data_IF_179418299186
#
_entry.id   IF_179418299186
#
_cell.length_a   1.000
_cell.length_b   1.000
_cell.length_c   1.000
_cell.angle_alpha   90.00
_cell.angle_beta   90.00
_cell.angle_gamma   90.00
#
_symmetry.space_group_name_H-M   'P 1'
#
loop_
_entity.id
_entity.type
_entity.pdbx_description
1 polymer ?
#
# COMPACT_ATOMS: atom_id res chain seq x y z
N UNK A 1 1.36 -25.10 8.87
CA UNK A 1 1.22 -24.66 7.50
C UNK A 1 1.11 -25.93 7.32
N UNK A 2 1.54 -26.89 8.00
CA UNK A 2 0.92 -27.81 6.19
C UNK A 2 -0.57 -28.48 6.85
N UNK A 3 -0.92 -28.30 8.11
CA UNK A 3 -2.62 -28.62 8.29
C UNK A 3 -2.86 -27.38 7.41
N UNK A 4 -2.79 -26.53 7.20
CA UNK A 4 -3.48 -24.96 6.17
C UNK A 4 -3.23 -25.64 4.91
N UNK A 5 -2.39 -26.47 4.61
CA UNK A 5 -1.97 -27.00 2.79
C UNK A 5 -3.43 -27.90 3.01
N UNK A 6 -3.02 -28.60 3.85
CA UNK A 6 -3.77 -29.94 3.57
C UNK A 6 -5.76 -29.64 3.28
N UNK A 7 -6.02 -28.50 4.49
CA UNK A 7 -7.13 -28.44 4.58
C UNK A 7 -7.53 -27.39 3.11
N UNK A 8 -6.87 -26.14 2.73
CA UNK A 8 -7.00 -25.57 1.63
C UNK A 8 -7.24 -26.89 0.07
N UNK A 9 -6.54 -27.77 0.26
CA UNK A 9 -6.31 -28.91 -0.66
C UNK A 9 -7.91 -30.02 -0.94
N UNK A 10 -8.54 -29.73 0.19
CA UNK A 10 -9.82 -30.66 0.34
C UNK A 10 -10.99 -29.55 0.15
N UNK A 11 -10.75 -28.26 0.55
CA UNK A 11 -11.39 -27.12 0.22
C UNK A 11 -11.56 -26.71 -1.43
N UNK A 12 -10.73 -26.77 -1.86
CA UNK A 12 -10.12 -26.65 -3.39
C UNK A 12 -11.42 -27.87 -4.37
N UNK A 13 -11.68 -28.71 -4.07
CA UNK A 13 -12.75 -29.39 -4.72
C UNK A 13 -13.96 -29.13 -4.66
N UNK A 14 -14.25 -28.20 -3.18
CA UNK A 14 -15.70 -27.87 -3.74
C UNK A 14 -14.90 -26.40 -4.28
N UNK A 15 -14.12 -25.80 -5.06
CA UNK A 15 -14.44 -25.08 -6.25
C UNK A 15 -14.42 -25.47 -7.73
N UNK A 16 -14.71 -26.61 -7.36
CA UNK A 16 -14.24 -27.46 -8.64
C UNK A 16 -12.55 -27.53 -9.17
N UNK A 17 -11.61 -27.37 -8.25
CA UNK A 17 -10.25 -27.72 -8.71
C UNK A 17 -9.77 -29.44 -8.28
N UNK A 18 -9.47 -30.04 -9.09
CA UNK A 18 -8.78 -31.75 -9.00
C UNK A 18 -7.29 -31.12 -8.97
N UNK A 19 -6.65 -32.55 -8.23
CA UNK A 19 -5.46 -32.31 -8.55
C UNK A 19 -4.20 -31.54 -7.93
N UNK A 20 -5.02 -30.71 -6.86
CA UNK A 20 -4.15 -29.33 -6.13
C UNK A 20 -2.88 -29.86 -5.31
N UNK A 21 -1.91 -29.31 -5.44
CA UNK A 21 -0.60 -29.13 -5.18
C UNK A 21 -0.18 -28.00 -4.62
N UNK A 22 -1.10 -27.22 -2.99
CA UNK A 22 -0.54 -26.28 -2.29
C UNK A 22 0.78 -26.12 -2.41
N UNK A 23 1.49 -25.14 -3.15
CA UNK A 23 2.58 -24.74 -2.87
C UNK A 23 2.85 -23.14 -2.03
N UNK A 24 3.51 -23.47 -0.76
CA UNK A 24 4.10 -21.68 -0.24
C UNK A 24 5.01 -20.91 -1.61
N UNK A 25 4.61 -19.95 -1.70
CA UNK A 25 5.13 -19.00 -2.39
C UNK A 25 6.18 -18.28 -1.45
N UNK A 26 5.37 -17.57 -0.26
CA UNK A 26 6.00 -16.51 0.98
C UNK A 26 5.46 -16.96 2.24
N UNK A 27 6.11 -16.52 2.68
CA UNK A 27 5.20 -16.47 4.71
C UNK A 27 5.77 -15.50 5.36
N UNK A 28 5.70 -14.49 4.76
CA UNK A 28 5.69 -12.88 5.41
C UNK A 28 4.51 -12.18 6.19
N UNK A 29 4.28 -11.22 6.01
CA UNK A 29 3.08 -10.23 6.30
C UNK A 29 1.82 -10.86 6.01
N UNK A 30 1.78 -11.75 4.69
CA UNK A 30 0.73 -12.78 4.30
C UNK A 30 1.38 -14.08 4.11
N UNK A 31 0.27 -15.32 4.16
CA UNK A 31 0.82 -16.31 3.53
C UNK A 31 0.64 -16.70 2.14
N UNK A 32 1.66 -16.70 1.29
CA UNK A 32 0.79 -16.37 -0.28
C UNK A 32 1.17 -18.18 -0.96
N UNK A 33 -0.05 -18.83 -1.35
CA UNK A 33 0.21 -20.40 -1.26
C UNK A 33 -0.63 -20.74 -2.56
N UNK A 34 0.15 -21.15 -3.79
CA UNK A 34 -0.04 -21.49 -4.84
C UNK A 34 -1.16 -22.61 -5.34
N UNK A 35 -2.02 -22.58 -5.85
CA UNK A 35 -3.12 -23.98 -5.85
C UNK A 35 -2.39 -24.61 -7.00
N UNK A 36 -1.11 -25.08 -7.41
CA UNK A 36 -0.29 -25.91 -8.32
C UNK A 36 -1.59 -27.28 -8.91
N UNK A 37 -1.27 -27.49 -10.13
CA UNK A 37 -1.17 -26.51 -11.00
C UNK A 37 -2.04 -25.45 -12.11
N UNK A 38 -2.99 -25.15 -10.90
CA UNK A 38 -3.85 -24.33 -11.11
C UNK A 38 -3.36 -22.87 -11.24
N UNK A 39 -3.87 -21.81 -11.84
CA UNK A 39 -2.81 -20.79 -11.75
C UNK A 39 -3.57 -19.49 -10.55
N UNK A 40 -3.61 -20.14 -9.84
CA UNK A 40 -4.27 -19.60 -8.35
C UNK A 40 -3.38 -19.63 -7.24
N UNK A 41 -3.37 -18.73 -6.89
CA UNK A 41 -2.26 -18.06 -5.45
C UNK A 41 -3.87 -17.48 -4.30
N UNK A 42 -3.44 -18.22 -3.39
CA UNK A 42 -4.09 -18.30 -2.21
C UNK A 42 -3.77 -17.40 -1.22
N UNK A 43 -3.61 -16.03 -1.00
CA UNK A 43 -3.45 -15.27 -0.22
C UNK A 43 -4.28 -15.05 1.32
N UNK A 44 -3.76 -16.08 2.28
CA UNK A 44 -4.52 -15.55 3.55
C UNK A 44 -4.06 -15.02 4.27
N UNK A 45 -4.49 -14.14 4.60
CA UNK A 45 -4.61 -13.07 5.98
C UNK A 45 -3.80 -14.02 6.85
N UNK A 46 -2.05 -12.89 7.06
CA UNK A 46 -0.71 -13.75 8.34
C UNK A 46 -2.41 -13.18 9.78
N UNK A 47 -2.03 -14.42 11.14
CA UNK A 47 -2.25 -14.59 11.93
C UNK A 47 -2.38 -12.81 12.73
N UNK A 48 -3.32 -12.33 12.25
CA UNK A 48 -4.77 -11.22 13.03
C UNK A 48 -4.54 -11.78 14.04
N UNK A 49 -4.42 -10.74 15.36
CA UNK A 49 -4.50 -10.83 16.82
C UNK A 49 -6.00 -11.26 16.90
N UNK A 50 -6.14 -12.63 17.09
CA UNK A 50 -7.65 -13.46 17.38
C UNK A 50 -8.54 -12.12 17.56
N UNK A 51 -9.53 -11.96 16.66
CA UNK A 51 -10.84 -11.05 16.70
C UNK A 51 -10.92 -9.55 16.04
N UNK A 52 -10.25 -9.53 15.05
CA UNK A 52 -10.59 -8.40 13.71
C UNK A 52 -11.84 -8.63 13.25
N UNK A 53 -13.01 -8.64 14.06
CA UNK A 53 -14.94 -8.94 13.29
C UNK A 53 -14.79 -8.46 11.89
N UNK A 54 -14.22 -7.43 11.34
CA UNK A 54 -14.36 -6.25 10.46
C UNK A 54 -13.23 -7.37 9.21
N UNK A 55 -12.63 -8.31 9.65
CA UNK A 55 -11.66 -8.87 8.51
C UNK A 55 -11.99 -9.33 7.27
N UNK A 56 -12.97 -9.71 7.11
CA UNK A 56 -14.06 -10.63 6.24
C UNK A 56 -14.27 -9.12 5.06
N UNK A 57 -14.77 -8.16 5.92
CA UNK A 57 -15.37 -7.21 4.80
C UNK A 57 -13.88 -6.45 4.52
N UNK A 58 -13.34 -6.06 4.95
CA UNK A 58 -11.43 -5.53 4.70
C UNK A 58 -10.42 -5.87 3.60
N UNK A 59 -11.27 -7.39 3.78
CA UNK A 59 -10.89 -8.18 2.27
C UNK A 59 -11.54 -8.20 1.19
N UNK A 60 -13.00 -8.42 1.21
CA UNK A 60 -13.96 -7.64 0.23
C UNK A 60 -13.34 -6.52 -0.46
N UNK A 61 -13.04 -5.69 0.30
CA UNK A 61 -13.37 -4.08 0.03
C UNK A 61 -11.77 -4.56 -1.04
N UNK A 62 -11.06 -5.00 -0.53
CA UNK A 62 -9.47 -5.15 -1.40
C UNK A 62 -10.36 -5.68 -2.92
N UNK A 63 -10.44 -7.02 -2.65
CA UNK A 63 -11.48 -7.72 -4.12
C UNK A 63 -12.40 -7.06 -4.96
N UNK A 64 -13.17 -6.20 -4.12
CA UNK A 64 -13.94 -4.89 -5.09
C UNK A 64 -13.29 -3.79 -5.82
N UNK A 65 -12.21 -3.43 -5.32
CA UNK A 65 -11.61 -2.11 -5.58
C UNK A 65 -10.43 -2.64 -6.76
N UNK A 66 -10.04 -3.92 -6.59
CA UNK A 66 -9.16 -4.73 -7.51
C UNK A 66 -9.87 -4.73 -9.05
N UNK A 67 -11.50 -5.49 -8.43
CA UNK A 67 -12.05 -5.29 -9.77
C UNK A 67 -12.72 -4.07 -10.26
N UNK A 68 -13.01 -3.12 -9.58
CA UNK A 68 -12.93 -1.83 -10.14
C UNK A 68 -11.70 -1.53 -11.29
N UNK A 69 -10.65 -1.30 -10.61
CA UNK A 69 -9.66 -0.68 -11.38
C UNK A 69 -9.31 -1.84 -12.63
N UNK A 70 -9.29 -2.73 -12.08
CA UNK A 70 -9.67 -3.37 -13.84
C UNK A 70 -10.27 -3.21 -14.94
N UNK A 71 -12.00 -3.23 -14.55
CA UNK A 71 -12.99 -2.05 -15.50
C UNK A 71 -12.45 -0.94 -15.79
N UNK A 72 -11.50 -0.36 -15.27
CA UNK A 72 -11.33 0.88 -15.63
C UNK A 72 -9.87 0.82 -16.46
N UNK A 73 -9.57 -0.09 -17.10
CA UNK A 73 -8.52 -0.69 -17.59
C UNK A 73 -7.07 -0.75 -16.92
N UNK A 74 -6.98 -0.95 -15.50
CA UNK A 74 -5.74 -0.34 -14.83
C UNK A 74 -4.81 -2.00 -14.69
N UNK A 75 -3.83 -2.10 -15.21
CA UNK A 75 -3.39 -3.20 -14.84
C UNK A 75 -3.19 -3.28 -13.57
N UNK A 76 -3.85 -4.41 -13.18
CA UNK A 76 -4.09 -5.05 -11.35
C UNK A 76 -4.14 -6.60 -11.36
N UNK A 77 -3.44 -7.12 -10.74
CA UNK A 77 -3.49 -8.39 -10.11
C UNK A 77 -5.07 -9.20 -10.03
N UNK A 78 -5.79 -9.71 -10.59
CA UNK A 78 -6.74 -10.04 -10.84
C UNK A 78 -7.28 -11.08 -9.69
N UNK A 79 -8.42 -10.48 -9.32
CA UNK A 79 -9.24 -11.93 -7.81
C UNK A 79 -9.80 -12.95 -8.65
N UNK A 80 -9.98 -14.21 -8.36
CA UNK A 80 -10.49 -15.52 -8.82
C UNK A 80 -11.73 -15.30 -8.07
N UNK A 81 -12.79 -15.75 -8.29
CA UNK A 81 -14.00 -15.49 -7.38
C UNK A 81 -14.57 -17.21 -7.84
N UNK A 82 -14.44 -17.85 -6.99
CA UNK A 82 -15.20 -18.87 -6.76
C UNK A 82 -16.84 -18.84 -6.48
N UNK A 83 -17.46 -20.19 -6.82
CA UNK A 83 -18.89 -19.91 -6.52
C UNK A 83 -19.65 -19.50 -5.14
N UNK A 84 -18.81 -19.17 -4.25
CA UNK A 84 -18.78 -18.69 -3.17
C UNK A 84 -18.41 -17.16 -3.17
N UNK A 85 -19.50 -15.83 -3.35
CA UNK A 85 -18.25 -14.72 -3.79
C UNK A 85 -17.49 -13.74 -2.94
N UNK A 86 -16.54 -14.10 -3.18
CA UNK A 86 -15.83 -13.59 -1.79
C UNK A 86 -14.40 -14.20 -0.61
N UNK A 87 -14.21 -13.35 0.22
CA UNK A 87 -12.94 -14.14 1.31
C UNK A 87 -13.57 -15.68 1.93
N UNK A 88 -12.90 -16.33 2.03
CA UNK A 88 -13.06 -17.70 2.29
C UNK A 88 -12.47 -17.54 3.74
N UNK A 89 -13.22 -18.07 5.09
CA UNK A 89 -12.58 -18.51 6.39
C UNK A 89 -12.44 -20.09 6.26
N UNK A 90 -11.18 -20.71 6.37
CA UNK A 90 -10.80 -21.86 6.72
C UNK A 90 -10.08 -22.16 7.86
N UNK A 91 -10.71 -23.13 8.97
CA UNK A 91 -9.80 -23.13 10.34
C UNK A 91 -9.17 -21.69 11.10
N UNK A 92 -10.45 -21.15 11.11
CA UNK A 92 -10.11 -19.52 11.53
C UNK A 92 -8.81 -18.74 10.92
N UNK A 93 -8.54 -19.16 9.50
CA UNK A 93 -7.82 -18.19 8.72
C UNK A 93 -8.57 -17.72 7.54
N UNK A 94 -8.33 -16.94 7.28
CA UNK A 94 -9.32 -16.08 6.11
C UNK A 94 -8.56 -15.56 4.78
N UNK A 95 -9.04 -15.75 3.49
CA UNK A 95 -8.18 -15.67 2.72
C UNK A 95 -8.82 -14.70 1.03
N UNK A 96 -8.30 -14.33 0.60
CA UNK A 96 -8.43 -14.68 -0.72
C UNK A 96 -8.04 -15.08 -1.67
N UNK A 97 -8.16 -15.04 -3.27
CA UNK A 97 -7.89 -16.12 -4.24
C UNK A 97 -7.70 -15.07 -5.32
N UNK A 98 -6.50 -15.20 -5.94
CA UNK A 98 -5.93 -14.38 -6.97
C UNK A 98 -5.10 -14.98 -8.29
N UNK A 99 -4.91 -14.77 -9.04
CA UNK A 99 -4.36 -15.50 -10.42
C UNK A 99 -2.77 -15.70 -10.25
N UNK A 100 -2.60 -16.44 -10.35
CA UNK A 100 -0.81 -16.69 -10.28
C UNK A 100 -0.25 -16.09 -11.30
N UNK A 101 0.42 -15.18 -11.06
CA UNK A 101 1.61 -14.84 -11.98
C UNK A 101 3.11 -15.50 -11.94
N UNK A 102 3.15 -15.90 -13.16
CA UNK A 102 4.89 -16.67 -13.13
C UNK A 102 5.99 -15.41 -12.83
N UNK A 103 7.36 -16.10 -12.12
CA UNK A 103 7.85 -15.11 -12.07
C UNK A 103 9.01 -14.35 -13.25
N UNK A 104 8.50 -13.17 -13.11
CA UNK A 104 8.85 -12.46 -14.14
C UNK A 104 9.89 -11.63 -14.21
N UNK A 105 11.24 -11.29 -15.27
CA UNK A 105 11.84 -10.60 -14.99
C UNK A 105 11.73 -8.74 -15.93
N UNK A 106 11.16 -8.18 -15.62
CA UNK A 106 10.74 -6.80 -16.22
C UNK A 106 11.83 -5.57 -15.67
N UNK A 107 12.49 -4.67 -16.84
CA UNK A 107 13.28 -3.66 -16.18
C UNK A 107 12.59 -2.82 -15.38
N UNK A 108 12.69 -2.29 -14.63
CA UNK A 108 11.91 -1.13 -13.69
C UNK A 108 11.52 -0.17 -14.84
N UNK A 109 10.52 0.88 -14.65
CA UNK A 109 9.97 1.70 -15.57
C UNK A 109 11.07 2.63 -15.65
N UNK A 110 11.33 3.57 -16.65
CA UNK A 110 11.30 5.28 -16.68
C UNK A 110 10.75 5.59 -16.27
N UNK A 111 11.44 6.80 -15.94
CA UNK A 111 10.89 8.05 -14.55
C UNK A 111 9.28 8.02 -15.32
N UNK A 112 9.34 8.11 -16.68
CA UNK A 112 8.03 8.83 -17.22
C UNK A 112 7.42 7.75 -17.14
N UNK A 113 7.30 6.71 -17.56
CA UNK A 113 6.72 5.46 -17.13
C UNK A 113 5.59 4.90 -15.56
N UNK A 114 7.07 5.27 -14.96
CA UNK A 114 6.85 4.88 -13.46
C UNK A 114 5.27 6.04 -13.17
N UNK A 115 5.67 7.50 -13.52
CA UNK A 115 4.99 7.74 -12.93
C UNK A 115 3.52 7.74 -13.70
N UNK A 116 3.69 7.94 -14.99
CA UNK A 116 2.03 7.36 -15.76
C UNK A 116 1.57 5.92 -15.16
N UNK A 117 2.03 5.12 -14.81
CA UNK A 117 2.14 4.20 -14.13
C UNK A 117 0.54 4.04 -12.87
N UNK A 118 1.28 5.13 -12.00
CA UNK A 118 0.80 5.53 -10.95
C UNK A 118 -0.24 6.59 -11.00
N UNK A 119 -0.23 7.30 -11.93
CA UNK A 119 -1.01 8.38 -12.27
C UNK A 119 -1.97 7.97 -13.60
N UNK A 120 -2.65 6.62 -13.58
CA UNK A 120 -3.23 6.21 -14.07
C UNK A 120 -4.24 5.05 -13.33
N UNK A 121 -3.34 4.48 -12.23
CA UNK A 121 -4.17 3.76 -10.68
C UNK A 121 -4.96 5.29 -10.09
N UNK A 122 -4.51 6.25 -9.85
CA UNK A 122 -4.58 7.46 -9.21
C UNK A 122 -6.12 8.08 -9.50
N UNK A 123 -6.24 8.22 -11.24
CA UNK A 123 -7.41 8.46 -11.59
C UNK A 123 -8.60 7.44 -11.40
N UNK A 124 -8.18 6.11 -12.05
CA UNK A 124 -9.38 4.91 -12.04
C UNK A 124 -9.08 4.77 -10.22
N UNK A 125 -8.55 5.35 -9.45
CA UNK A 125 -9.08 4.94 -7.56
C UNK A 125 -9.86 6.38 -7.47
N UNK A 126 -9.83 7.64 -7.97
CA UNK A 126 -11.00 8.56 -8.29
C UNK A 126 -12.27 8.49 -8.51
N UNK A 127 -12.29 7.73 -8.82
CA UNK A 127 -13.64 7.02 -9.52
C UNK A 127 -14.81 5.74 -8.66
N UNK A 128 -13.68 5.29 -8.17
CA UNK A 128 -14.34 4.73 -6.85
C UNK A 128 -15.67 5.11 -5.87
N UNK A 129 -16.56 4.32 -5.88
CA UNK A 129 -17.81 4.74 -5.60
C UNK A 129 -18.19 4.22 -4.51
N UNK A 130 -17.29 3.14 -4.23
CA UNK A 130 -17.84 1.91 -3.04
C UNK A 130 -17.34 2.60 -1.92
N UNK A 131 -17.80 1.79 -0.93
CA UNK A 131 -17.13 2.15 1.06
C UNK A 131 -16.31 2.52 1.21
N UNK A 132 -15.36 3.15 1.59
CA UNK A 132 -13.97 3.09 2.28
C UNK A 132 -13.83 3.83 3.25
N UNK A 133 -12.48 3.57 4.17
CA UNK A 133 -12.05 3.99 5.80
C UNK A 133 -11.77 5.28 5.28
N UNK A 134 -12.36 5.76 5.80
CA UNK A 134 -11.31 7.93 6.26
C UNK A 134 -10.26 7.33 6.75
N UNK A 135 -9.29 8.02 6.33
CA UNK A 135 -7.85 8.16 6.51
C UNK A 135 -7.13 6.58 6.96
N UNK A 136 -7.44 5.70 6.34
CA UNK A 136 -7.26 4.39 6.97
C UNK A 136 -5.66 4.27 7.24
N UNK A 137 -4.89 4.19 6.48
CA UNK A 137 -3.67 4.00 6.51
C UNK A 137 -2.66 4.98 7.58
N UNK A 138 -3.42 6.37 7.56
CA UNK A 138 -2.87 7.43 8.64
C UNK A 138 -3.13 6.79 10.21
N UNK A 139 -4.69 6.42 10.11
CA UNK A 139 -5.27 5.89 11.34
C UNK A 139 -4.76 5.02 12.13
N UNK A 140 -3.57 4.05 11.55
CA UNK A 140 -3.29 3.04 12.00
C UNK A 140 -1.80 3.27 12.54
N UNK A 141 -1.14 4.21 12.05
CA UNK A 141 0.03 5.01 12.22
C UNK A 141 0.10 5.58 13.90
N UNK A 142 -1.25 6.20 14.19
CA UNK A 142 -1.88 6.80 15.68
C UNK A 142 -1.11 5.97 16.55
N UNK A 143 -1.18 4.33 16.25
CA UNK A 143 -0.27 3.72 17.49
C UNK A 143 1.32 3.62 17.86
N UNK A 144 1.81 3.70 16.39
CA UNK A 144 2.77 3.99 16.57
C UNK A 144 3.80 5.27 17.07
N UNK A 145 3.05 6.19 16.76
CA UNK A 145 2.70 7.63 17.52
C UNK A 145 2.42 7.27 18.94
N UNK A 146 1.45 6.78 19.13
CA UNK A 146 1.59 6.61 20.95
C UNK A 146 2.97 5.75 21.76
N UNK A 147 2.84 4.57 20.88
CA UNK A 147 4.51 3.82 21.24
C UNK A 147 5.12 4.77 21.28
N UNK A 148 5.96 5.61 20.39
CA UNK A 148 6.86 6.55 19.84
C UNK A 148 6.82 7.78 21.07
N UNK A 149 5.70 7.86 22.15
CA UNK A 149 5.20 9.41 22.76
C UNK A 149 6.40 9.64 23.38
N UNK A 150 6.63 8.81 24.42
CA UNK A 150 8.39 8.74 25.26
C UNK A 150 9.59 8.78 24.80
N UNK A 151 9.65 8.51 23.50
CA UNK A 151 10.94 8.24 23.21
C UNK A 151 11.87 9.32 23.45
N UNK A 152 13.04 9.11 23.74
CA UNK A 152 14.12 10.29 24.15
C UNK A 152 15.19 10.58 23.31
N UNK A 153 14.53 10.39 21.35
CA UNK A 153 15.31 10.92 20.95
C UNK A 153 14.14 12.21 20.39
N UNK A 154 15.00 13.79 20.13
CA UNK A 154 13.95 14.67 20.18
C UNK A 154 13.78 14.80 18.27
N UNK A 155 14.51 14.19 17.52
CA UNK A 155 14.35 13.72 16.04
C UNK A 155 12.71 13.22 15.92
N UNK A 156 12.35 12.22 16.69
CA UNK A 156 11.18 11.54 17.18
C UNK A 156 9.89 12.75 17.41
N UNK A 157 10.42 13.68 18.53
CA UNK A 157 9.50 14.22 18.93
C UNK A 157 8.97 14.75 18.32
N UNK A 158 10.26 15.91 17.77
CA UNK A 158 9.50 16.96 16.32
C UNK A 158 8.97 16.04 15.38
N UNK A 159 9.02 15.06 15.30
CA UNK A 159 8.38 14.37 14.26
C UNK A 159 6.75 14.20 14.78
N UNK A 160 6.51 13.77 15.94
CA UNK A 160 5.17 13.62 16.32
C UNK A 160 4.27 14.59 16.51
N UNK A 161 4.98 16.10 16.80
CA UNK A 161 4.15 16.80 16.88
C UNK A 161 3.73 17.32 15.29
N UNK A 162 4.94 17.51 14.45
CA UNK A 162 4.39 17.64 13.13
C UNK A 162 3.26 16.29 12.32
N UNK A 163 2.96 15.73 13.33
CA UNK A 163 1.97 14.60 12.66
C UNK A 163 0.71 14.84 13.50
N UNK A 164 0.42 15.56 14.60
CA UNK A 164 -0.68 15.88 15.33
C UNK A 164 -1.15 16.90 14.41
N UNK A 165 -0.18 17.91 13.87
CA UNK A 165 -0.37 19.22 13.08
C UNK A 165 -1.25 18.75 11.83
N UNK A 166 -0.11 18.10 10.96
CA UNK A 166 -1.12 17.11 9.84
C UNK A 166 -2.38 16.36 10.04
N UNK A 167 -2.58 15.78 10.50
CA UNK A 167 -3.45 14.96 11.76
C UNK A 167 -4.81 15.78 11.56
N UNK A 168 -4.53 17.14 12.21
CA UNK A 168 -5.46 18.38 12.59
C UNK A 168 -6.18 18.70 11.34
N UNK A 169 -5.32 19.22 10.54
CA UNK A 169 -5.37 19.51 8.57
C UNK A 169 -6.19 18.67 7.90
N UNK A 170 -5.65 17.66 8.45
CA UNK A 170 -6.95 15.84 7.72
C UNK A 170 -8.13 15.94 7.87
N UNK A 171 -8.36 16.13 9.04
CA UNK A 171 -9.42 15.30 10.11
C UNK A 171 -10.18 17.10 9.85
N UNK A 172 -9.86 18.27 9.69
CA UNK A 172 -10.55 19.40 9.64
C UNK A 172 -11.18 19.63 8.05
N UNK A 173 -10.45 18.85 7.19
CA UNK A 173 -10.68 18.80 5.54
C UNK A 173 -11.45 17.58 4.88
N UNK A 174 -11.52 16.89 6.03
CA UNK A 174 -11.81 15.88 5.57
C UNK A 174 -13.38 15.39 4.15
N UNK A 175 -13.87 16.71 3.91
CA UNK A 175 -14.65 16.26 2.69
C UNK A 175 -13.76 16.53 1.51
N UNK A 176 -12.63 16.82 1.72
CA UNK A 176 -11.47 16.70 0.49
C UNK A 176 -10.80 15.34 -0.10
N UNK A 177 -11.01 15.04 0.51
CA UNK A 177 -10.70 13.31 1.05
C UNK A 177 -11.12 12.36 -0.23
N UNK A 178 -9.98 12.08 -1.21
CA UNK A 178 -10.73 10.85 -2.16
C UNK A 178 -10.16 9.65 -2.14
N UNK A 179 -10.99 8.61 -3.07
CA UNK A 179 -10.86 7.28 -2.65
C UNK A 179 -8.83 7.43 -3.23
N UNK A 180 -8.03 6.41 -2.51
CA UNK A 180 -6.89 6.52 -2.78
C UNK A 180 -6.14 4.34 -2.50
N UNK A 181 -5.59 4.30 -3.56
CA UNK A 181 -4.53 3.01 -3.03
C UNK A 181 -4.43 2.91 -1.53
N UNK A 182 -3.90 3.96 -1.16
CA UNK A 182 -3.05 3.94 0.57
C UNK A 182 -2.00 3.61 0.28
N UNK A 183 -1.45 2.87 -0.27
CA UNK A 183 0.03 2.76 -0.02
C UNK A 183 0.82 2.27 -1.73
N UNK A 184 0.35 2.96 -3.20
CA UNK A 184 0.86 2.96 -4.15
C UNK A 184 2.49 3.59 -4.47
N UNK A 185 3.43 2.18 -3.30
CA UNK A 185 4.64 2.50 -3.85
C UNK A 185 5.56 1.17 -5.08
N UNK A 186 6.47 1.56 -5.20
CA UNK A 186 7.30 0.39 -6.88
C UNK A 186 7.03 -1.00 -6.27
N UNK A 187 7.35 -1.26 -4.87
CA UNK A 187 6.87 -2.80 -4.45
C UNK A 187 6.43 -3.28 -4.71
N UNK A 188 5.08 -2.51 -5.12
CA UNK A 188 3.27 -3.04 -5.07
C UNK A 188 2.83 -3.67 -6.11
N UNK A 189 4.25 -3.09 -7.49
CA UNK A 189 4.40 -3.80 -8.52
C UNK A 189 4.61 -5.32 -8.68
N UNK A 190 4.24 -5.58 -9.05
CA UNK A 190 4.17 -7.08 -9.48
C UNK A 190 5.03 -7.53 -10.82
N UNK A 191 6.06 -7.41 -11.62
CA UNK A 191 6.61 -7.68 -12.74
C UNK A 191 5.61 -8.94 -13.47
N UNK A 192 5.33 -8.77 -14.18
CA UNK A 192 4.47 -9.76 -15.26
C UNK A 192 4.86 -9.77 -16.75
N UNK A 193 4.48 -11.18 -17.65
CA UNK A 193 4.33 -11.29 -19.19
C UNK A 193 3.68 -10.58 -19.55
N UNK A 194 2.40 -9.48 -18.96
CA UNK A 194 1.55 -8.56 -19.51
C UNK A 194 2.30 -6.58 -19.37
N UNK A 195 3.49 -6.99 -18.28
CA UNK A 195 4.00 -5.78 -18.22
C UNK A 195 3.40 -5.47 -16.30
N UNK A 196 3.89 -4.40 -15.43
CA UNK A 196 3.24 -4.35 -14.28
C UNK A 196 2.09 -4.11 -13.86
N UNK A 197 1.69 -4.80 -12.63
CA UNK A 197 0.64 -5.00 -12.23
C UNK A 197 0.47 -4.80 -11.04
N UNK A 198 -0.77 -3.67 -10.55
CA UNK A 198 -1.01 -3.18 -9.18
C UNK A 198 -1.38 -4.44 -8.63
N UNK A 199 -0.79 -4.44 -7.22
CA UNK A 199 -1.35 -5.39 -5.92
C UNK A 199 -1.30 -4.72 -4.69
N UNK A 200 -1.90 -5.56 -3.88
CA UNK A 200 -1.97 -5.24 -2.54
C UNK A 200 -2.79 -3.70 -2.57
N UNK A 201 -3.78 -4.06 -2.03
CA UNK A 201 -5.19 -3.01 -1.68
C UNK A 201 -5.49 -3.18 -0.63
N UNK A 202 -5.03 -3.84 0.33
CA UNK A 202 -5.37 -3.77 2.25
C UNK A 202 -5.98 -2.41 2.27
N UNK A 203 -4.91 -1.58 1.74
CA UNK A 203 -4.45 -0.10 2.53
C UNK A 203 -5.49 0.92 1.70
N UNK A 204 -6.86 0.58 1.00
CA UNK A 204 -7.59 1.34 0.34
C UNK A 204 -8.42 2.27 0.79
N UNK A 205 -8.67 3.35 0.99
CA UNK A 205 -9.43 4.37 1.84
C UNK A 205 -9.31 5.64 1.43
N UNK A 206 -10.19 6.77 1.49
CA UNK A 206 -9.94 8.30 1.54
C UNK A 206 -8.86 8.81 2.10
N UNK A 207 -8.38 9.06 1.34
CA UNK A 207 -7.01 9.75 1.71
C UNK A 207 -6.94 11.20 0.86
N UNK A 208 -5.63 12.19 1.75
CA UNK A 208 -5.86 13.81 0.82
C UNK A 208 -5.51 13.40 -0.77
N UNK A 209 -5.87 14.59 -1.41
CA UNK A 209 -5.53 14.44 -3.03
C UNK A 209 -3.96 14.21 -3.13
N UNK A 210 -3.44 13.56 -4.55
CA UNK A 210 -2.20 13.13 -4.62
C UNK A 210 -1.87 12.06 -3.44
N UNK A 211 -1.96 11.93 -2.76
CA UNK A 211 -1.71 10.58 -1.74
C UNK A 211 -0.88 9.17 -2.56
N UNK A 212 -1.59 8.78 -3.58
CA UNK A 212 -0.64 7.91 -4.33
C UNK A 212 -0.01 7.66 -5.03
N UNK A 213 0.63 9.37 -6.01
CA UNK A 213 1.21 9.59 -6.27
C UNK A 213 2.44 10.27 -5.31
N UNK A 214 2.58 11.01 -4.11
CA UNK A 214 3.29 10.95 -2.94
C UNK A 214 3.96 9.58 -2.60
N UNK A 215 2.98 8.89 -2.37
CA UNK A 215 3.38 7.36 -1.71
C UNK A 215 4.28 6.50 -2.59
N UNK A 216 4.31 7.25 -3.97
CA UNK A 216 4.98 6.49 -4.95
C UNK A 216 6.56 7.12 -5.23
N UNK A 217 6.29 8.56 -4.74
CA UNK A 217 8.05 8.76 -4.66
C UNK A 217 8.48 9.49 -2.99
N UNK A 218 7.72 9.36 -1.97
CA UNK A 218 8.22 9.86 -0.77
C UNK A 218 9.20 9.56 -0.73
N UNK A 219 9.81 8.14 -0.99
CA UNK A 219 11.44 7.36 -0.17
C UNK A 219 12.38 7.84 -1.43
N UNK A 220 11.99 8.32 -2.59
CA UNK A 220 12.91 8.83 -3.51
C UNK A 220 13.37 9.88 -3.43
N UNK A 221 12.36 10.71 -3.67
CA UNK A 221 12.69 12.36 -3.20
C UNK A 221 13.19 12.57 -1.76
N UNK A 222 13.06 11.34 -0.60
CA UNK A 222 13.69 11.65 0.83
C UNK A 222 14.91 11.37 0.68
N UNK A 223 15.44 10.37 -0.33
CA UNK A 223 16.73 9.40 -0.22
C UNK A 223 17.53 10.02 -1.42
N UNK A 224 17.02 10.48 -2.58
CA UNK A 224 18.05 10.97 -3.55
C UNK A 224 17.60 12.93 -3.95
N UNK A 225 17.10 13.42 -3.15
CA UNK A 225 16.63 15.17 -2.86
C UNK A 225 15.58 15.61 -4.33
N UNK A 226 15.81 16.36 -4.22
CA UNK A 226 14.93 16.75 -5.06
C UNK A 226 15.22 17.00 -6.78
N UNK A 227 16.37 16.36 -7.42
CA UNK A 227 17.21 15.97 -8.30
C UNK A 227 16.76 14.66 -9.20
N UNK A 228 15.80 13.76 -7.93
CA UNK A 228 15.79 12.45 -7.95
C UNK A 228 14.12 12.86 -9.46
N UNK A 229 15.03 11.61 -10.46
CA UNK A 229 14.27 12.16 -12.07
C UNK A 229 13.03 11.49 -11.86
N UNK A 230 12.50 10.54 -11.42
CA UNK A 230 10.81 10.42 -11.19
C UNK A 230 10.10 11.28 -10.36
N UNK A 231 10.62 11.87 -9.37
CA UNK A 231 9.86 12.71 -8.35
C UNK A 231 10.39 14.28 -9.18
N UNK A 232 11.14 14.99 -9.69
CA UNK A 232 11.19 15.45 -10.74
C UNK A 232 10.08 15.69 -12.10
N UNK A 233 10.34 14.56 -12.56
CA UNK A 233 9.28 14.86 -13.56
C UNK A 233 7.84 14.99 -13.39
N UNK A 234 7.18 14.05 -11.79
CA UNK A 234 6.43 14.15 -11.44
C UNK A 234 6.13 15.69 -11.30
N UNK A 235 6.73 16.33 -10.76
CA UNK A 235 6.78 17.47 -9.98
C UNK A 235 5.99 18.89 -11.39
N UNK A 236 7.17 18.28 -12.62
CA UNK A 236 7.34 19.53 -13.12
C UNK A 236 5.92 19.12 -14.41
N UNK A 237 5.31 18.60 -14.31
CA UNK A 237 4.01 18.21 -15.23
C UNK A 237 2.65 18.52 -14.30
N UNK A 238 1.91 19.83 -14.81
CA UNK A 238 0.36 20.39 -14.44
C UNK A 238 -0.26 19.58 -14.62
N UNK A 239 -0.35 18.37 -15.42
CA UNK A 239 -1.12 17.49 -16.16
C UNK A 239 -1.33 16.02 -15.22
N UNK A 240 -0.37 16.19 -14.13
CA UNK A 240 -0.64 15.07 -13.37
C UNK A 240 -0.35 15.95 -11.78
N UNK A 241 0.35 17.06 -11.95
CA UNK A 241 0.53 17.58 -10.35
C UNK A 241 0.32 19.46 -10.88
N UNK A 242 -1.24 19.34 -10.45
CA UNK A 242 -1.87 20.46 -11.02
C UNK A 242 -1.52 21.66 -9.36
N UNK A 243 -1.88 21.17 -8.35
CA UNK A 243 -1.55 22.04 -6.72
C UNK A 243 -0.56 21.36 -6.09
N UNK A 244 0.07 22.24 -6.63
CA UNK A 244 2.03 21.95 -5.65
C UNK A 244 1.67 21.65 -3.98
N UNK A 245 0.74 22.34 -3.74
CA UNK A 245 0.57 22.95 -2.11
C UNK A 245 -0.06 21.78 -1.88
N UNK A 246 -1.02 20.87 -2.68
CA UNK A 246 -1.62 19.86 -1.94
C UNK A 246 -0.71 18.99 -1.77
N UNK A 247 0.01 18.50 -2.97
CA UNK A 247 0.79 17.38 -3.80
C UNK A 247 2.28 17.43 -2.66
N UNK A 248 2.81 18.63 -2.06
CA UNK A 248 3.31 18.78 -0.81
C UNK A 248 3.27 18.61 0.65
N UNK A 249 1.83 18.70 0.38
CA UNK A 249 1.52 18.37 1.93
C UNK A 249 1.22 16.68 1.78
N UNK A 250 0.52 16.04 0.84
CA UNK A 250 0.21 14.63 0.64
C UNK A 250 1.90 14.44 0.56
N UNK A 251 2.59 14.72 -0.03
CA UNK A 251 4.18 13.86 0.07
C UNK A 251 4.68 14.23 1.91
N UNK A 252 4.45 16.04 2.38
CA UNK A 252 4.65 15.35 3.85
C UNK A 252 4.62 14.79 4.54
N UNK A 253 2.71 14.21 4.71
CA UNK A 253 2.28 13.62 5.13
C UNK A 253 2.48 12.28 5.12
N UNK A 254 2.93 11.60 4.05
CA UNK A 254 3.78 10.65 3.42
C UNK A 254 4.62 9.95 4.08
N UNK A 255 5.44 10.59 3.86
CA UNK A 255 7.21 10.45 4.57
C UNK A 255 7.02 10.85 6.11
N UNK A 256 6.42 11.42 6.78
CA UNK A 256 6.37 11.53 8.41
C UNK A 256 5.40 10.06 8.57
N UNK A 257 4.55 9.64 7.80
CA UNK A 257 4.16 8.31 8.08
C UNK A 257 4.50 7.23 8.01
N UNK A 258 5.43 7.33 6.63
CA UNK A 258 6.48 5.89 6.69
C UNK A 258 7.67 6.11 7.69
N UNK A 259 8.01 6.97 8.68
CA UNK A 259 9.24 7.37 9.05
C UNK A 259 9.08 6.79 10.09
N UNK A 260 7.95 7.35 11.07
CA UNK A 260 7.15 6.69 12.21
C UNK A 260 6.81 5.58 12.64
N UNK A 261 6.19 4.98 11.66
CA UNK A 261 5.81 3.51 11.36
C UNK A 261 7.16 2.82 11.30
N UNK A 262 8.17 2.62 10.45
CA UNK A 262 9.47 2.34 10.44
C UNK A 262 10.18 1.64 11.49
N UNK A 263 10.33 3.37 12.37
CA UNK A 263 10.94 3.77 13.65
C UNK A 263 10.16 2.76 14.39
N UNK A 264 9.08 2.84 14.90
CA UNK A 264 8.08 1.84 16.12
C UNK A 264 8.71 0.54 15.59
N UNK A 265 8.20 0.05 14.14
CA UNK A 265 8.30 -1.19 14.06
C UNK A 265 9.87 -1.92 14.16
N UNK A 266 10.91 -0.89 13.74
CA UNK A 266 11.95 -0.93 14.02
C UNK A 266 12.36 -1.46 15.17
N UNK A 267 12.06 -0.63 16.40
CA UNK A 267 12.56 -0.72 17.86
C UNK A 267 11.84 -1.92 17.87
N UNK A 268 10.60 -2.47 17.63
CA UNK A 268 10.05 -3.51 18.05
C UNK A 268 10.59 -4.94 17.41
N UNK A 269 11.75 -4.73 16.79
CA UNK A 269 12.22 -5.56 16.37
C UNK A 269 11.98 -6.84 15.21
N UNK A 270 11.01 -5.54 14.66
CA UNK A 270 10.66 -6.50 13.40
C UNK A 270 10.74 -5.77 12.17
N UNK A 271 11.50 -4.83 11.95
CA UNK A 271 11.89 -3.64 10.72
C UNK A 271 13.37 -3.71 10.52
N UNK A 272 13.67 -3.30 9.51
CA UNK A 272 15.00 -3.05 8.91
C UNK A 272 15.19 -1.34 9.83
N UNK A 273 16.00 -1.76 11.05
CA UNK A 273 16.79 -0.22 11.99
C UNK A 273 17.80 0.31 10.84
N UNK A 274 18.38 0.19 10.30
CA UNK A 274 19.32 0.92 9.20
C UNK A 274 18.45 2.17 8.39
N UNK A 275 17.59 1.02 7.72
CA UNK A 275 16.40 1.50 7.24
C UNK A 275 15.98 2.69 7.62
N UNK A 276 15.22 2.46 9.06
CA UNK A 276 14.39 3.68 9.66
C UNK A 276 15.16 4.69 10.02
N UNK A 277 16.59 4.32 11.19
CA UNK A 277 17.29 5.35 10.84
C UNK A 277 17.96 6.42 9.61
N UNK A 278 18.19 5.88 8.57
CA UNK A 278 18.22 6.37 7.19
C UNK A 278 16.66 7.80 7.32
N UNK A 279 15.79 6.73 7.31
CA UNK A 279 14.88 7.97 7.32
C UNK A 279 14.82 9.19 7.99
N UNK A 280 14.91 8.50 9.52
CA UNK A 280 14.79 9.62 10.62
C UNK A 280 15.77 11.03 10.40
N UNK A 281 17.06 10.26 10.04
CA UNK A 281 17.39 11.35 9.92
C UNK A 281 17.13 12.62 8.95
N UNK A 282 16.91 12.28 7.61
CA UNK A 282 16.39 12.94 7.04
C UNK A 282 14.86 13.93 6.80
N UNK A 283 14.34 12.64 7.23
CA UNK A 283 12.90 13.70 7.47
C UNK A 283 12.59 14.82 7.92
N UNK A 284 13.45 15.32 8.67
CA UNK A 284 12.66 16.32 9.40
C UNK A 284 13.09 17.62 8.58
N UNK A 285 14.40 17.78 8.32
CA UNK A 285 14.67 18.81 7.40
C UNK A 285 14.05 18.56 5.75
N UNK A 286 14.00 17.70 5.17
CA UNK A 286 13.14 17.62 3.94
C UNK A 286 12.01 17.57 4.51
N UNK A 287 10.80 17.77 4.95
CA UNK A 287 9.80 17.78 5.39
C UNK A 287 9.37 19.95 5.36
N UNK A 288 10.59 19.89 6.05
CA UNK A 288 10.44 21.39 6.56
C UNK A 288 10.55 22.23 4.90
N UNK A 289 11.33 21.60 3.93
CA UNK A 289 11.88 21.81 2.68
C UNK A 289 11.00 21.46 1.57
N UNK A 290 9.71 20.54 1.94
CA UNK A 290 8.75 20.07 0.79
C UNK A 290 8.36 21.29 0.19
N UNK A 291 7.33 22.49 0.69
CA UNK A 291 7.04 23.37 0.61
C UNK A 291 7.24 24.05 -0.72
N UNK A 292 9.29 24.19 -0.16
CA UNK A 292 9.95 25.09 -1.30
C UNK A 292 10.08 24.37 -2.17
N UNK A 293 10.61 22.66 -2.30
CA UNK A 293 10.83 22.04 -3.48
C UNK A 293 9.10 22.11 -4.24
N UNK A 294 8.43 21.73 -3.61
CA UNK A 294 7.10 21.92 -4.32
C UNK A 294 6.81 23.09 -5.69
N UNK A 295 6.89 24.23 -4.84
CA UNK A 295 6.86 25.84 -5.67
C UNK A 295 7.52 25.59 -6.60
N UNK A 296 8.73 25.44 -6.55
CA UNK A 296 9.72 25.78 -7.52
C UNK A 296 10.86 26.69 -7.00
N UNK A 297 12.05 27.42 -7.64
CA UNK A 297 12.78 28.61 -6.91
C UNK A 297 11.40 29.89 -7.47
#
# INVERSE_FOLDING_TARGET
MDSLCSHLQIAAANFGLTEVMPKILSCGGNIIIHLAPHPIVARVAAFTPEQDPQIGKKLEQELRVASHLHEEGVPVLLPVHFSQEGPLELDGHWMTFWEYIPQTALPFPSPSEAVNIVNTLTLAMEQYTGELPILGVWDRIHQSVTRLSAHPDDRIQRLIHKFYEIDQQMRAESQLLVPSHGDAHARNLMPSPRGWLWMDFEDVSLMPRYWDLASFVANLALFKGEQEPTFRFMISRPDIVADRDAFGFALSARILMSTLGNVDYAIAGHGDMEFACSQLELAGEFIYRVEHICKGP
#
